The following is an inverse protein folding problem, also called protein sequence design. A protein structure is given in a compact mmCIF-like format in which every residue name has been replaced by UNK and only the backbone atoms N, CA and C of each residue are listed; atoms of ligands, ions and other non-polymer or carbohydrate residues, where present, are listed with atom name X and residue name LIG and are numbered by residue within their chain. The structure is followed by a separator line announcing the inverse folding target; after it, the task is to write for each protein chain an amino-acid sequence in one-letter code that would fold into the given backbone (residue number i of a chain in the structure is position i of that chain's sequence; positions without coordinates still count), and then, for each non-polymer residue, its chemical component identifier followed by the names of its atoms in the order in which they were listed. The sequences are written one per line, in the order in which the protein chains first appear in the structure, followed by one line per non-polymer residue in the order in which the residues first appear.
data_IF_870907962088
#
_entry.id   IF_870907962088
#
_cell.length_a   1.000
_cell.length_b   1.000
_cell.length_c   1.000
_cell.angle_alpha   90.00
_cell.angle_beta   90.00
_cell.angle_gamma   90.00
#
_symmetry.space_group_name_H-M   'P 1'
#
loop_
_entity.id
_entity.type
_entity.pdbx_description
1 polymer ?
#
# COMPACT_ATOMS: atom_id res chain seq x y z
N UNK A 1 15.99 41.04 -6.26
CA UNK A 1 16.28 39.66 -5.61
C UNK A 1 14.80 39.51 -4.91
N UNK A 2 14.16 38.80 -5.08
CA UNK A 2 12.41 38.56 -4.93
C UNK A 2 12.01 38.58 -3.75
N UNK A 3 11.36 39.74 -3.59
CA UNK A 3 10.00 40.17 -2.66
C UNK A 3 8.86 39.08 -3.14
N UNK A 4 8.77 38.03 -3.37
CA UNK A 4 7.63 37.44 -3.67
C UNK A 4 7.62 36.11 -2.79
N UNK A 5 8.68 35.66 -2.50
CA UNK A 5 8.98 34.41 -1.56
C UNK A 5 8.29 34.48 -0.46
N UNK A 6 8.41 35.28 0.35
CA UNK A 6 8.04 35.33 1.42
C UNK A 6 6.24 35.67 1.65
N UNK A 7 5.39 36.06 0.87
CA UNK A 7 4.21 36.15 0.95
C UNK A 7 3.71 34.59 0.67
N UNK A 8 3.97 33.71 0.43
CA UNK A 8 3.37 32.26 0.49
C UNK A 8 3.49 31.26 1.08
N UNK A 9 4.34 31.54 1.73
CA UNK A 9 4.95 30.78 3.04
C UNK A 9 4.42 31.24 4.06
N UNK A 10 4.35 32.70 4.71
CA UNK A 10 3.46 33.21 5.31
C UNK A 10 1.80 32.78 5.39
N UNK A 11 1.37 32.76 3.78
CA UNK A 11 0.25 32.19 3.89
C UNK A 11 0.05 31.14 4.29
N UNK A 12 1.07 29.60 3.96
CA UNK A 12 0.57 28.67 4.58
C UNK A 12 0.94 28.81 5.82
N UNK A 13 1.70 28.96 6.23
CA UNK A 13 2.04 29.03 7.61
C UNK A 13 0.48 29.69 8.63
N UNK A 14 -0.07 30.70 8.27
CA UNK A 14 -1.21 31.62 8.56
C UNK A 14 -2.18 30.08 8.42
N UNK A 15 -2.48 29.46 7.37
CA UNK A 15 -3.56 28.53 6.91
C UNK A 15 -3.21 27.09 8.16
N UNK A 16 -2.36 26.72 8.14
CA UNK A 16 -1.73 25.65 9.19
C UNK A 16 -1.94 26.00 10.34
N UNK A 17 -1.50 27.65 10.85
CA UNK A 17 -2.28 27.67 12.54
C UNK A 17 -3.94 27.81 12.37
N UNK A 18 -4.80 28.21 11.39
CA UNK A 18 -5.78 28.12 11.34
C UNK A 18 -6.69 26.74 10.79
N UNK A 19 -5.85 25.56 10.75
CA UNK A 19 -6.24 24.59 10.38
C UNK A 19 -6.28 23.55 11.93
N UNK A 20 -5.32 24.28 12.70
CA UNK A 20 -4.72 23.24 13.74
C UNK A 20 -4.64 21.70 13.40
N UNK A 21 -4.16 20.98 12.66
CA UNK A 21 -3.98 19.79 12.40
C UNK A 21 -3.23 19.33 13.07
N UNK A 22 -3.11 18.48 14.15
CA UNK A 22 -1.71 17.71 14.93
C UNK A 22 -1.26 17.02 14.12
N UNK A 23 0.19 17.46 14.13
CA UNK A 23 1.48 16.70 13.41
C UNK A 23 1.92 17.89 12.25
N UNK A 24 1.05 18.81 11.68
CA UNK A 24 1.34 19.70 10.84
C UNK A 24 2.24 20.44 10.92
N UNK A 25 3.72 21.21 10.25
CA UNK A 25 4.50 21.66 10.87
C UNK A 25 5.48 22.66 9.73
N UNK A 26 6.29 23.45 10.12
CA UNK A 26 6.70 24.52 9.04
C UNK A 26 7.76 23.71 7.88
N UNK A 27 8.20 22.42 8.55
CA UNK A 27 9.00 21.56 7.44
C UNK A 27 8.01 21.29 6.39
N UNK A 28 6.29 21.52 6.43
CA UNK A 28 5.75 20.66 5.48
C UNK A 28 5.31 21.64 4.26
N UNK A 29 5.79 23.01 4.35
CA UNK A 29 5.97 23.56 3.64
C UNK A 29 7.06 23.94 2.21
N UNK A 30 7.64 22.80 2.69
CA UNK A 30 8.90 22.21 1.76
C UNK A 30 8.26 21.59 0.42
N UNK A 31 7.29 21.33 0.39
CA UNK A 31 6.48 20.31 -0.28
C UNK A 31 5.77 21.24 -1.48
N UNK A 32 5.66 22.85 -0.95
CA UNK A 32 5.74 23.72 -2.01
C UNK A 32 6.43 23.83 -3.12
N UNK A 33 5.82 23.50 -4.65
CA UNK A 33 6.59 23.80 -5.36
C UNK A 33 6.18 25.05 -5.84
N UNK A 34 7.00 25.78 -6.19
CA UNK A 34 6.76 27.32 -7.27
C UNK A 34 6.76 27.06 -8.32
N UNK A 35 5.50 27.84 -8.82
CA UNK A 35 5.13 28.21 -10.08
C UNK A 35 4.98 29.86 -10.62
N UNK A 36 5.85 30.38 -11.49
CA UNK A 36 5.47 31.67 -11.57
C UNK A 36 4.55 32.81 -11.09
N UNK A 37 3.41 32.07 -11.23
CA UNK A 37 1.81 33.05 -11.08
C UNK A 37 0.73 32.12 -10.42
N UNK A 38 1.12 30.84 -9.91
CA UNK A 38 0.02 30.13 -9.62
C UNK A 38 0.41 29.06 -7.71
N UNK A 39 -0.58 28.97 -7.68
CA UNK A 39 -0.62 27.82 -6.45
C UNK A 39 -1.43 26.14 -6.84
N UNK A 40 -0.67 25.26 -7.02
CA UNK A 40 -1.29 23.73 -7.27
C UNK A 40 -1.51 23.35 -5.68
N UNK A 41 -2.77 22.87 -5.26
CA UNK A 41 -2.56 21.82 -3.97
C UNK A 41 -3.03 20.42 -4.75
N UNK A 42 -2.33 19.53 -4.39
CA UNK A 42 -2.27 18.56 -4.21
C UNK A 42 -2.52 17.70 -2.85
N UNK A 43 -4.28 17.34 -2.80
CA UNK A 43 -4.60 16.59 -1.43
C UNK A 43 -4.85 15.28 -2.23
N UNK A 44 -3.93 14.11 -1.49
CA UNK A 44 -3.90 13.06 -1.83
C UNK A 44 -4.64 12.61 -0.34
N UNK A 45 -5.76 11.03 -1.14
CA UNK A 45 -6.45 10.42 0.52
C UNK A 45 -7.50 11.23 1.05
N UNK A 46 -8.01 12.41 0.42
CA UNK A 46 -9.14 13.39 0.82
C UNK A 46 -10.18 12.68 1.68
N UNK A 47 -11.11 11.30 1.12
CA UNK A 47 -11.70 10.74 1.97
C UNK A 47 -10.90 10.36 3.55
N UNK A 48 -9.82 10.77 3.90
CA UNK A 48 -9.42 10.06 5.21
C UNK A 48 -9.83 11.47 6.13
N UNK A 49 -9.68 12.55 5.45
CA UNK A 49 -9.61 14.30 5.64
C UNK A 49 -10.95 14.69 6.13
N UNK A 50 -12.07 14.10 5.36
CA UNK A 50 -13.46 14.48 5.07
C UNK A 50 -13.94 14.83 6.43
N UNK A 51 -14.13 13.62 7.11
CA UNK A 51 -14.96 13.65 8.44
C UNK A 51 -14.43 14.89 9.28
N UNK A 52 -13.07 14.79 9.31
CA UNK A 52 -12.70 16.09 10.28
C UNK A 52 -12.78 17.74 9.41
N UNK A 53 -12.94 17.70 8.17
CA UNK A 53 -13.35 19.20 7.68
C UNK A 53 -14.79 19.59 8.10
N UNK A 54 -15.34 18.05 7.96
CA UNK A 54 -16.81 18.26 8.40
C UNK A 54 -17.25 18.97 9.68
N UNK A 55 -16.22 18.80 10.33
CA UNK A 55 -16.63 19.57 11.78
C UNK A 55 -15.65 20.61 11.64
N UNK A 56 -15.12 21.05 11.15
CA UNK A 56 -14.56 22.03 10.98
C UNK A 56 -14.75 23.43 10.28
N UNK A 57 -15.71 24.45 10.42
CA UNK A 57 -16.18 25.49 9.15
C UNK A 57 -15.07 26.25 9.08
N UNK A 58 -14.28 27.14 9.74
CA UNK A 58 -13.26 27.01 8.96
C UNK A 58 -12.54 26.39 8.10
N UNK A 59 -12.04 25.18 7.94
CA UNK A 59 -11.65 24.56 7.10
C UNK A 59 -11.90 24.48 5.72
N UNK A 60 -13.49 24.19 6.12
CA UNK A 60 -14.63 24.58 4.89
C UNK A 60 -14.19 25.25 4.08
N UNK A 61 -14.63 26.55 4.92
CA UNK A 61 -14.30 27.60 3.96
C UNK A 61 -13.31 28.18 3.39
N UNK A 62 -11.73 27.27 4.15
CA UNK A 62 -10.89 27.77 3.60
C UNK A 62 -10.61 27.18 2.22
N UNK A 63 -10.86 25.49 1.88
CA UNK A 63 -11.13 25.46 0.97
C UNK A 63 -11.74 25.20 -0.27
N UNK A 64 -12.75 26.15 0.43
CA UNK A 64 -13.96 26.52 -0.71
C UNK A 64 -12.99 27.77 -1.23
N UNK A 65 -12.58 29.18 -0.61
CA UNK A 65 -12.31 29.94 -0.96
C UNK A 65 -11.48 29.59 -1.62
N UNK A 66 -10.24 28.32 -1.39
CA UNK A 66 -9.28 28.27 -2.46
C UNK A 66 -9.57 27.81 -4.12
N UNK A 67 -10.51 26.59 -3.86
CA UNK A 67 -11.20 26.42 -5.09
C UNK A 67 -12.18 27.43 -6.08
N UNK A 68 -12.39 28.52 -5.47
CA UNK A 68 -12.76 29.56 -5.95
C UNK A 68 -12.13 30.67 -6.74
N UNK A 69 -10.85 30.81 -6.13
CA UNK A 69 -9.21 31.19 -6.68
C UNK A 69 -8.78 30.71 -7.72
N UNK A 70 -9.03 31.75 -8.68
CA UNK A 70 -8.41 31.49 -10.31
C UNK A 70 -6.91 31.63 -10.24
N UNK A 71 -6.05 31.97 -9.24
CA UNK A 71 -4.61 31.66 -9.49
C UNK A 71 -4.42 30.25 -8.73
N UNK A 72 -5.02 29.63 -8.31
CA UNK A 72 -5.13 28.35 -7.30
C UNK A 72 -5.75 27.15 -8.16
N UNK A 73 -5.20 25.95 -8.18
CA UNK A 73 -5.65 24.64 -8.92
C UNK A 73 -5.97 23.33 -8.02
N UNK A 74 -6.52 22.70 -7.45
CA UNK A 74 -6.15 21.83 -6.46
C UNK A 74 -6.99 20.55 -7.26
N UNK A 75 -6.09 19.72 -6.70
CA UNK A 75 -5.96 18.26 -7.32
C UNK A 75 -6.36 17.71 -5.91
N UNK A 76 -7.50 16.64 -5.83
CA UNK A 76 -7.77 15.54 -4.66
C UNK A 76 -8.44 14.54 -5.49
N UNK A 77 -7.34 13.90 -4.40
CA UNK A 77 -7.81 11.90 -4.79
C UNK A 77 -8.67 11.72 -4.25
N UNK A 78 -9.40 11.29 -4.01
CA UNK A 78 -10.35 10.33 -3.29
C UNK A 78 -10.93 9.04 -3.51
N UNK A 79 -11.50 8.20 -2.45
CA UNK A 79 -12.56 7.05 -2.90
C UNK A 79 -14.05 7.56 -3.46
N UNK A 80 -14.76 6.64 -4.48
CA UNK A 80 -16.00 6.94 -5.19
C UNK A 80 -16.73 7.69 -3.93
N UNK A 81 -17.02 7.19 -2.99
CA UNK A 81 -17.89 7.56 -2.18
C UNK A 81 -17.96 8.79 -1.08
N UNK A 82 -16.69 9.29 -1.07
CA UNK A 82 -16.44 10.37 -0.02
C UNK A 82 -17.28 12.29 -1.00
N UNK A 83 -18.25 13.04 -0.68
CA UNK A 83 -18.54 14.15 -1.19
C UNK A 83 -18.41 15.12 -0.47
N UNK A 84 -17.85 16.33 -0.53
CA UNK A 84 -17.71 17.42 -0.48
C UNK A 84 -19.27 18.23 -1.22
N UNK A 85 -20.42 18.49 -0.37
CA UNK A 85 -21.23 19.02 -1.05
C UNK A 85 -21.16 20.70 -1.07
N UNK A 86 -20.19 20.85 -0.02
CA UNK A 86 -20.07 22.23 -0.60
C UNK A 86 -18.42 22.85 -1.38
N UNK A 87 -18.20 21.75 -2.13
CA UNK A 87 -17.47 22.04 -3.53
C UNK A 87 -17.77 21.54 -4.97
N UNK A 88 -19.18 21.00 -4.56
CA UNK A 88 -19.97 20.07 -5.64
C UNK A 88 -20.20 20.91 -7.32
N UNK A 89 -20.54 22.32 -6.97
CA UNK A 89 -20.72 22.81 -7.87
C UNK A 89 -19.58 23.29 -8.95
N UNK A 90 -18.18 23.36 -8.82
CA UNK A 90 -16.76 23.43 -9.09
C UNK A 90 -16.27 22.68 -9.34
N UNK A 91 -16.45 21.37 -9.43
CA UNK A 91 -15.18 20.06 -9.21
C UNK A 91 -15.59 19.66 -10.36
N UNK A 92 -14.34 19.88 -11.19
CA UNK A 92 -14.39 18.46 -12.50
C UNK A 92 -14.01 17.02 -11.69
N UNK A 93 -14.91 16.10 -11.89
CA UNK A 93 -14.62 14.83 -11.61
C UNK A 93 -14.04 14.00 -12.59
N UNK A 94 -13.04 13.12 -11.80
CA UNK A 94 -12.06 12.35 -12.96
C UNK A 94 -12.18 11.10 -12.34
N UNK A 95 -12.67 9.98 -13.27
CA UNK A 95 -12.43 8.59 -12.17
C UNK A 95 -11.43 8.27 -12.86
N UNK A 96 -10.57 7.46 -12.23
CA UNK A 96 -9.29 6.32 -11.83
C UNK A 96 -10.25 4.79 -12.18
N UNK A 97 -10.06 4.54 -13.81
CA UNK A 97 -11.04 3.16 -13.88
C UNK A 97 -9.79 2.20 -13.49
N UNK A 98 -8.57 2.68 -13.54
CA UNK A 98 -7.26 1.69 -13.51
C UNK A 98 -6.61 0.78 -15.04
N UNK A 99 -6.30 0.17 -15.11
CA UNK A 99 -5.90 -0.59 -16.87
C UNK A 99 -6.62 -1.12 -16.89
N UNK A 100 -6.68 -0.64 -18.88
CA UNK A 100 -7.27 -1.60 -19.81
C UNK A 100 -6.07 -2.50 -20.44
N UNK A 101 -7.17 -3.36 -21.03
CA UNK A 101 -6.18 -4.40 -21.44
C UNK A 101 -4.86 -3.93 -22.02
N UNK A 102 -4.88 -3.36 -23.02
CA UNK A 102 -3.47 -2.12 -23.55
C UNK A 102 -2.66 -2.17 -22.68
N UNK A 103 -3.11 -1.28 -21.47
CA UNK A 103 -2.02 -0.59 -20.59
C UNK A 103 -1.29 -2.06 -19.83
N UNK A 104 -2.31 -3.12 -19.73
CA UNK A 104 -1.89 -4.57 -18.44
C UNK A 104 -0.57 -4.79 -19.38
N UNK A 105 -0.49 -5.51 -20.77
CA UNK A 105 0.23 -5.58 -21.51
C UNK A 105 1.25 -4.89 -21.86
N UNK A 106 1.48 -3.82 -22.00
CA UNK A 106 2.76 -2.68 -21.60
C UNK A 106 3.06 -2.61 -20.53
N UNK A 107 2.69 -2.40 -19.55
CA UNK A 107 2.73 -2.62 -18.10
C UNK A 107 3.86 -4.03 -17.79
N UNK A 108 3.23 -5.42 -18.22
CA UNK A 108 3.69 -6.63 -18.13
C UNK A 108 4.80 -6.64 -18.90
N UNK A 109 4.93 -5.71 -20.16
CA UNK A 109 6.04 -6.28 -21.36
C UNK A 109 6.95 -4.93 -20.81
N UNK A 110 6.25 -4.11 -20.25
CA UNK A 110 7.93 -3.13 -19.57
C UNK A 110 8.45 -3.31 -18.43
N UNK A 111 7.70 -3.93 -17.52
CA UNK A 111 8.45 -4.96 -16.25
C UNK A 111 8.88 -6.22 -16.54
N UNK A 112 8.87 -6.93 -17.21
CA UNK A 112 10.02 -8.08 -17.47
C UNK A 112 11.32 -7.62 -18.31
N UNK A 113 10.81 -6.27 -19.14
CA UNK A 113 11.86 -6.33 -20.49
C UNK A 113 13.17 -5.26 -19.30
N UNK A 114 12.50 -4.64 -18.46
CA UNK A 114 13.03 -3.61 -17.58
C UNK A 114 14.56 -4.69 -16.46
N UNK A 115 14.24 -6.05 -16.51
CA UNK A 115 14.44 -6.64 -15.31
C UNK A 115 15.98 -7.76 -16.24
N UNK A 116 15.06 -8.22 -17.49
CA UNK A 116 16.02 -9.30 -18.02
C UNK A 116 17.17 -8.94 -19.08
N UNK A 117 16.91 -7.59 -19.70
CA UNK A 117 17.71 -7.77 -20.54
C UNK A 117 18.00 -7.95 -21.70
N UNK A 118 17.01 -9.10 -22.00
CA UNK A 118 16.61 -10.24 -22.82
C UNK A 118 14.92 -9.54 -23.79
N UNK A 119 15.57 -9.93 -25.10
CA UNK A 119 14.68 -9.84 -26.30
C UNK A 119 13.50 -10.55 -25.62
N UNK A 120 14.08 -11.87 -25.61
CA UNK A 120 13.20 -12.80 -25.32
C UNK A 120 11.78 -12.68 -23.99
N UNK A 121 10.71 -12.04 -24.71
CA UNK A 121 9.58 -12.17 -23.25
C UNK A 121 8.10 -13.03 -23.30
N UNK A 122 8.89 -14.38 -22.96
CA UNK A 122 8.00 -15.51 -23.12
C UNK A 122 7.23 -15.35 -21.46
N UNK A 123 8.17 -14.69 -20.69
CA UNK A 123 7.44 -14.99 -19.24
C UNK A 123 6.45 -13.66 -19.23
N UNK A 124 6.34 -12.65 -19.82
CA UNK A 124 5.41 -11.48 -20.07
C UNK A 124 4.15 -12.28 -21.00
N UNK A 125 4.36 -13.08 -22.45
CA UNK A 125 3.14 -13.88 -22.84
C UNK A 125 2.85 -14.45 -22.20
N UNK A 126 3.30 -15.37 -21.45
CA UNK A 126 2.99 -16.36 -20.64
C UNK A 126 1.62 -16.34 -19.30
N UNK A 127 2.70 -14.66 -19.03
CA UNK A 127 1.51 -14.06 -17.82
C UNK A 127 0.30 -13.53 -18.11
N UNK A 128 0.27 -12.83 -19.24
CA UNK A 128 -0.64 -12.52 -19.98
C UNK A 128 -1.67 -12.93 -20.22
N UNK A 129 -1.17 -14.72 -20.96
CA UNK A 129 -2.30 -15.78 -21.33
C UNK A 129 -2.87 -16.16 -19.88
N UNK A 130 -2.03 -16.22 -19.19
CA UNK A 130 -2.55 -17.16 -17.78
C UNK A 130 -3.69 -15.60 -17.03
N UNK A 131 -3.45 -14.75 -17.04
CA UNK A 131 -3.96 -13.15 -16.60
C UNK A 131 -5.56 -13.39 -17.40
N UNK A 132 -5.52 -13.39 -18.84
CA UNK A 132 -6.66 -13.41 -19.48
C UNK A 132 -7.83 -15.22 -19.50
N UNK A 133 -6.78 -16.08 -19.18
CA UNK A 133 -7.49 -17.72 -18.93
C UNK A 133 -8.46 -17.48 -17.47
N UNK A 134 -8.30 -16.66 -16.22
CA UNK A 134 -8.28 -16.82 -15.24
C UNK A 134 -9.15 -15.51 -14.83
N UNK A 135 -10.70 -15.44 -14.50
CA UNK A 135 -11.99 -14.42 -14.67
C UNK A 135 -11.29 -13.44 -13.31
N UNK A 136 -10.63 -14.47 -12.34
CA UNK A 136 -10.43 -13.90 -11.35
C UNK A 136 -9.29 -12.58 -11.19
N UNK A 137 -8.18 -13.61 -11.84
CA UNK A 137 -6.79 -12.66 -11.77
C UNK A 137 -6.61 -11.90 -13.00
N UNK A 138 -7.76 -12.08 -13.84
CA UNK A 138 -8.13 -10.87 -15.17
C UNK A 138 -8.56 -9.52 -14.44
N UNK A 139 -9.57 -10.01 -13.37
CA UNK A 139 -9.97 -8.47 -12.73
C UNK A 139 -9.17 -8.06 -12.09
N UNK A 140 -8.77 -8.48 -11.14
CA UNK A 140 -7.40 -7.93 -10.25
C UNK A 140 -6.61 -7.72 -10.74
N UNK A 141 -6.12 -7.67 -12.33
CA UNK A 141 -5.07 -7.27 -12.87
C UNK A 141 -5.13 -5.52 -13.72
N UNK A 142 -7.45 -5.27 -13.50
CA UNK A 142 -7.41 -4.08 -14.04
C UNK A 142 -6.45 -3.17 -12.61
N UNK A 143 -6.40 -3.27 -11.28
CA UNK A 143 -5.90 -2.44 -9.87
C UNK A 143 -4.26 -2.62 -10.51
N UNK A 144 -3.29 -1.39 -10.76
CA UNK A 144 -1.81 -1.64 -10.94
C UNK A 144 -1.43 -2.28 -9.40
N UNK A 145 -1.62 -2.32 -8.54
CA UNK A 145 -1.37 -3.12 -7.27
C UNK A 145 -1.31 -4.15 -7.34
N UNK A 146 -2.32 -4.99 -7.29
CA UNK A 146 -2.35 -6.63 -8.20
C UNK A 146 -1.62 -6.92 -9.18
N UNK A 147 -1.91 -6.22 -10.24
CA UNK A 147 -0.68 -6.52 -11.71
C UNK A 147 0.91 -6.50 -11.23
N UNK A 148 1.46 -5.18 -10.75
CA UNK A 148 2.74 -5.24 -9.79
C UNK A 148 2.68 -6.43 -9.01
N UNK A 149 2.04 -6.81 -8.44
CA UNK A 149 2.33 -8.18 -7.47
C UNK A 149 2.33 -9.36 -8.03
N UNK A 150 1.35 -10.16 -9.23
CA UNK A 150 1.67 -10.73 -10.11
C UNK A 150 2.55 -10.55 -10.77
N UNK A 151 3.39 -9.82 -11.31
CA UNK A 151 4.92 -10.05 -12.31
C UNK A 151 5.95 -10.25 -11.10
N UNK A 152 5.73 -9.69 -9.99
CA UNK A 152 6.81 -10.10 -9.26
C UNK A 152 6.40 -11.27 -8.44
N UNK A 153 5.73 -11.78 -8.42
CA UNK A 153 5.15 -13.27 -7.94
C UNK A 153 5.84 -14.45 -8.96
N UNK A 154 5.68 -14.18 -10.49
CA UNK A 154 6.36 -14.83 -11.69
C UNK A 154 7.63 -14.98 -11.19
N UNK A 155 8.31 -13.30 -11.15
CA UNK A 155 9.85 -13.50 -11.29
C UNK A 155 10.27 -14.01 -9.92
N UNK A 156 9.82 -14.21 -8.29
CA UNK A 156 10.37 -15.23 -7.88
C UNK A 156 10.14 -16.06 -7.95
N UNK A 157 8.87 -16.87 -8.59
CA UNK A 157 8.87 -18.28 -8.57
C UNK A 157 10.19 -18.66 -9.75
N UNK A 158 10.35 -17.81 -10.71
CA UNK A 158 11.37 -18.42 -11.49
C UNK A 158 12.34 -18.71 -11.18
N UNK A 159 13.09 -17.03 -10.46
CA UNK A 159 14.24 -17.32 -9.59
C UNK A 159 14.63 -18.49 -8.79
N UNK A 160 13.25 -19.15 -8.10
CA UNK A 160 13.94 -20.16 -7.14
C UNK A 160 14.24 -21.66 -7.85
N UNK A 161 13.20 -21.30 -8.94
CA UNK A 161 13.40 -22.67 -10.03
C UNK A 161 14.58 -22.55 -10.71
N UNK A 162 15.00 -21.75 -11.00
CA UNK A 162 16.47 -21.70 -11.79
C UNK A 162 17.66 -21.84 -10.64
N UNK A 163 17.46 -21.59 -9.28
CA UNK A 163 18.46 -21.74 -8.16
C UNK A 163 18.51 -23.44 -7.39
N UNK A 164 17.05 -23.92 -7.73
CA UNK A 164 17.36 -25.21 -7.86
C UNK A 164 17.45 -26.34 -9.08
N UNK A 165 17.84 -26.10 -10.28
CA UNK A 165 17.75 -26.42 -11.64
C UNK A 165 19.46 -26.22 -12.27
N UNK A 166 20.19 -25.23 -10.98
CA UNK A 166 21.29 -25.27 -11.06
C UNK A 166 22.50 -26.22 -10.13
N UNK A 167 21.48 -26.62 -9.24
CA UNK A 167 21.89 -27.52 -7.72
C UNK A 167 21.68 -28.73 -8.63
N UNK A 168 20.65 -28.84 -9.49
CA UNK A 168 20.21 -30.79 -9.98
C UNK A 168 21.07 -30.58 -11.84
N UNK A 169 21.66 -29.80 -12.07
CA UNK A 169 22.04 -30.25 -13.67
C UNK A 169 21.09 -30.42 -14.45
N UNK A 170 19.56 -30.25 -14.22
CA UNK A 170 18.65 -30.58 -15.44
C UNK A 170 18.11 -29.10 -15.55
N UNK A 171 17.96 -28.94 -17.05
CA UNK A 171 17.14 -27.95 -17.76
C UNK A 171 16.37 -28.06 -18.27
N UNK A 172 15.46 -28.17 -17.65
CA UNK A 172 13.85 -28.18 -18.75
C UNK A 172 13.19 -27.14 -18.56
N UNK A 173 13.23 -25.91 -19.00
CA UNK A 173 12.11 -24.59 -19.17
C UNK A 173 10.81 -24.46 -19.46
N UNK A 174 10.45 -25.23 -19.85
CA UNK A 174 8.95 -25.49 -20.52
C UNK A 174 8.24 -26.53 -19.05
N UNK A 175 8.49 -27.34 -18.71
CA UNK A 175 7.99 -27.69 -17.47
C UNK A 175 7.90 -26.74 -16.16
N UNK A 176 8.77 -25.99 -16.17
CA UNK A 176 8.69 -25.64 -15.02
C UNK A 176 7.47 -23.67 -15.24
N UNK A 177 7.65 -22.92 -16.78
CA UNK A 177 6.53 -22.23 -16.52
C UNK A 177 5.24 -22.91 -16.88
N UNK A 178 5.21 -24.29 -16.98
CA UNK A 178 3.91 -24.86 -16.52
C UNK A 178 3.45 -24.97 -15.08
N UNK A 179 4.33 -25.22 -14.68
CA UNK A 179 3.90 -25.74 -12.98
C UNK A 179 3.61 -24.12 -12.49
N UNK A 180 4.52 -23.37 -12.42
CA UNK A 180 4.41 -22.13 -12.29
C UNK A 180 2.77 -21.46 -12.45
N UNK A 181 2.21 -21.61 -13.74
CA UNK A 181 0.86 -20.63 -14.03
C UNK A 181 0.23 -22.01 -13.73
N UNK A 182 0.14 -23.05 -14.12
CA UNK A 182 -0.68 -24.09 -13.72
C UNK A 182 -1.22 -23.85 -11.90
N UNK A 183 -0.35 -23.79 -11.36
CA UNK A 183 -0.48 -22.98 -9.77
C UNK A 183 -0.87 -22.02 -9.33
N UNK A 184 -1.10 -20.73 -10.51
CA UNK A 184 -2.01 -19.42 -10.21
C UNK A 184 -3.44 -19.68 -10.60
N UNK A 185 -3.79 -20.83 -11.74
CA UNK A 185 -5.16 -20.55 -12.59
C UNK A 185 -5.75 -21.48 -11.78
N UNK A 186 -5.90 -22.18 -10.92
CA UNK A 186 -6.47 -22.75 -9.93
C UNK A 186 -6.78 -22.94 -8.48
N UNK A 187 -6.58 -21.52 -8.05
CA UNK A 187 -6.36 -21.40 -6.63
C UNK A 187 -7.39 -20.42 -6.08
N UNK A 188 -8.13 -20.28 -5.25
CA UNK A 188 -9.28 -19.92 -4.24
C UNK A 188 -8.59 -18.38 -4.06
N UNK A 189 -9.35 -17.75 -4.37
CA UNK A 189 -9.23 -16.07 -4.11
C UNK A 189 -8.11 -15.60 -2.61
N UNK A 190 -8.83 -16.61 -1.84
CA UNK A 190 -7.79 -16.61 -0.10
C UNK A 190 -6.61 -16.77 -0.55
N UNK A 191 -6.29 -18.25 -0.85
CA UNK A 191 -4.92 -18.94 -1.25
C UNK A 191 -4.14 -17.67 -2.23
N UNK A 192 -5.22 -16.96 -3.22
CA UNK A 192 -4.23 -16.01 -3.91
C UNK A 192 -3.63 -15.03 -3.20
N UNK A 193 -4.71 -14.48 -2.42
CA UNK A 193 -4.01 -13.27 -1.28
C UNK A 193 -3.36 -13.75 -0.52
N UNK A 194 -3.50 -14.82 -0.04
CA UNK A 194 -2.18 -15.50 0.76
C UNK A 194 -1.04 -15.61 0.24
N UNK A 195 -0.65 -16.19 -1.10
CA UNK A 195 0.42 -16.02 -2.08
C UNK A 195 1.19 -14.89 -2.42
N UNK A 196 0.02 -13.75 -3.00
CA UNK A 196 0.59 -12.48 -3.02
C UNK A 196 1.09 -11.40 -1.65
N UNK A 197 0.40 -11.90 -0.33
CA UNK A 197 1.13 -11.25 0.82
C UNK A 197 2.43 -12.01 1.46
N UNK A 198 2.16 -13.35 1.26
CA UNK A 198 4.09 -13.76 0.95
C UNK A 198 4.95 -13.16 -0.31
N UNK A 199 4.56 -13.12 -1.21
CA UNK A 199 5.20 -12.55 -2.06
C UNK A 199 6.16 -11.11 -1.55
N UNK A 200 4.73 -10.59 -1.15
CA UNK A 200 5.44 -8.73 -0.93
C UNK A 200 5.94 -8.78 0.38
N UNK A 201 5.47 -10.06 1.72
CA UNK A 201 6.57 -9.71 2.73
C UNK A 201 8.12 -10.49 2.53
N UNK A 202 8.47 -11.07 1.45
CA UNK A 202 9.34 -11.39 1.34
C UNK A 202 10.09 -10.81 0.17
N UNK A 203 9.43 -9.88 -0.81
CA UNK A 203 10.20 -8.43 -1.29
C UNK A 203 10.94 -7.78 -0.30
N UNK A 204 9.94 -6.89 0.66
CA UNK A 204 10.54 -6.08 1.88
C UNK A 204 11.73 -6.75 2.48
N UNK A 205 11.38 -7.74 3.48
CA UNK A 205 12.59 -8.65 3.80
C UNK A 205 13.26 -8.55 3.50
N UNK A 206 13.61 -9.01 1.74
CA UNK A 206 15.37 -8.86 1.42
C UNK A 206 15.58 -7.56 1.14
N UNK A 207 14.63 -6.81 0.90
CA UNK A 207 15.41 -5.13 0.36
C UNK A 207 15.58 -5.00 2.26
N UNK A 208 15.31 -4.97 3.28
CA UNK A 208 15.67 -4.67 4.30
C UNK A 208 16.67 -5.59 5.31
N UNK A 209 16.75 -6.42 4.64
CA UNK A 209 17.89 -7.20 5.30
C UNK A 209 19.37 -7.89 4.52
N UNK A 210 19.97 -6.81 3.39
CA UNK A 210 20.36 -7.33 2.46
C UNK A 210 21.37 -8.71 2.18
N UNK A 211 20.66 -9.69 2.03
CA UNK A 211 20.82 -11.05 1.88
C UNK A 211 21.19 -11.58 2.41
N UNK A 212 21.38 -11.58 3.81
CA UNK A 212 22.13 -12.33 4.95
C UNK A 212 21.93 -13.54 5.35
N UNK A 213 20.19 -13.67 5.21
CA UNK A 213 19.50 -15.00 5.60
C UNK A 213 18.49 -15.52 4.68
N UNK A 214 18.79 -16.62 3.90
CA UNK A 214 17.89 -16.86 2.77
C UNK A 214 16.98 -17.86 3.57
N UNK A 215 15.45 -17.03 4.22
CA UNK A 215 14.51 -17.85 4.85
C UNK A 215 13.62 -18.54 3.57
N UNK A 216 13.15 -19.76 4.35
CA UNK A 216 12.55 -20.49 3.09
C UNK A 216 11.04 -20.02 2.93
N UNK A 217 10.66 -19.63 2.02
CA UNK A 217 9.15 -18.50 1.71
C UNK A 217 8.28 -19.07 1.86
N UNK A 218 8.00 -20.72 2.27
CA UNK A 218 6.95 -21.36 2.15
C UNK A 218 6.46 -21.47 3.36
N UNK A 219 7.76 -20.65 4.66
CA UNK A 219 6.86 -20.56 5.56
C UNK A 219 7.10 -19.65 6.35
N UNK A 220 7.03 -18.51 5.79
CA UNK A 220 7.30 -17.05 6.08
C UNK A 220 6.01 -16.48 7.39
N UNK A 221 4.80 -17.27 6.78
CA UNK A 221 3.76 -17.45 8.11
C UNK A 221 3.86 -18.03 8.96
N UNK A 222 4.55 -18.81 8.98
CA UNK A 222 4.28 -19.81 10.15
C UNK A 222 5.89 -19.70 11.22
N UNK A 223 6.94 -18.31 10.22
CA UNK A 223 7.84 -18.72 11.42
C UNK A 223 6.96 -16.58 12.12
N UNK A 224 6.39 -15.89 11.20
CA UNK A 224 5.89 -14.40 11.68
C UNK A 224 4.49 -14.98 12.29
N UNK A 225 3.99 -16.19 12.39
CA UNK A 225 2.28 -16.37 12.57
C UNK A 225 2.15 -15.04 13.66
N UNK A 226 2.70 -15.35 14.47
CA UNK A 226 2.27 -13.96 15.62
C UNK A 226 2.37 -11.98 15.09
N UNK A 227 3.31 -12.27 14.30
CA UNK A 227 3.20 -10.72 14.02
C UNK A 227 2.17 -10.62 12.89
N UNK A 228 1.61 -11.52 12.15
CA UNK A 228 0.76 -11.68 10.90
C UNK A 228 -0.51 -11.63 11.84
N UNK A 229 -0.52 -12.09 12.97
CA UNK A 229 -1.89 -12.16 13.33
C UNK A 229 -2.40 -10.74 14.36
N UNK A 230 -1.05 -9.80 14.88
CA UNK A 230 -1.33 -8.48 15.16
C UNK A 230 -1.74 -7.66 13.98
N UNK A 231 -0.90 -7.98 12.91
CA UNK A 231 -1.45 -7.06 11.82
C UNK A 231 -2.52 -7.49 11.31
N UNK A 232 -3.05 -8.62 11.24
CA UNK A 232 -4.55 -9.24 11.19
C UNK A 232 -5.65 -8.65 11.88
N UNK A 233 -4.98 -8.71 12.87
CA UNK A 233 -6.37 -8.22 14.10
C UNK A 233 -6.33 -6.50 13.83
N UNK A 234 -5.14 -6.12 13.65
CA UNK A 234 -4.85 -4.63 13.41
C UNK A 234 -5.63 -4.23 12.76
N UNK A 235 -5.84 -4.54 11.24
CA UNK A 235 -6.35 -4.18 9.71
C UNK A 235 -8.06 -4.47 9.91
N UNK A 236 -8.25 -5.68 11.03
CA UNK A 236 -9.58 -5.80 10.86
C UNK A 236 -10.54 -4.54 12.03
N UNK A 237 -9.83 -4.17 12.81
CA UNK A 237 -10.30 -3.27 13.79
C UNK A 237 -10.59 -1.84 13.68
N UNK A 238 -9.38 -1.36 12.54
CA UNK A 238 -9.17 -0.30 11.50
C UNK A 238 -10.57 -0.32 10.29
N UNK A 239 -10.28 -1.39 9.76
CA UNK A 239 -11.73 -1.80 8.96
C UNK A 239 -13.27 -1.32 9.24
N UNK A 240 -12.86 -1.57 10.61
CA UNK A 240 -14.48 -1.77 11.49
C UNK A 240 -15.02 -0.16 11.76
N UNK A 241 -13.52 0.44 12.00
CA UNK A 241 -14.12 2.33 12.17
C UNK A 241 -13.86 3.11 10.82
N UNK A 242 -13.79 2.45 9.87
CA UNK A 242 -13.32 3.10 8.40
C UNK A 242 -12.14 3.63 8.43
N UNK A 243 -11.49 3.75 9.11
CA UNK A 243 -10.45 4.71 9.77
C UNK A 243 -8.99 3.63 9.32
N UNK A 244 -8.14 5.04 8.19
CA UNK A 244 -7.11 4.17 7.75
C UNK A 244 -5.77 4.76 8.71
N UNK A 245 -5.92 5.14 9.66
CA UNK A 245 -4.90 5.79 10.27
C UNK A 245 -5.96 5.32 11.96
N UNK A 246 -4.85 4.16 12.89
CA UNK A 246 -4.93 3.47 13.53
C UNK A 246 -4.60 3.51 14.70
N UNK A 247 -5.46 4.25 15.87
CA UNK A 247 -4.86 5.11 16.92
C UNK A 247 -4.23 4.02 18.25
N UNK A 248 -3.63 4.74 18.94
CA UNK A 248 -2.73 4.25 19.80
C UNK A 248 -3.86 3.31 20.47
N UNK A 249 -4.52 3.42 20.95
CA UNK A 249 -5.88 2.56 21.72
C UNK A 249 -6.26 1.46 20.94
N UNK A 250 -6.36 1.80 19.94
CA UNK A 250 -6.86 0.34 18.82
C UNK A 250 -5.19 -0.95 18.71
N UNK A 251 -4.39 0.04 18.56
CA UNK A 251 -3.08 -0.77 18.98
C UNK A 251 -2.55 -1.34 19.97
N UNK A 252 -2.94 -0.47 21.23
CA UNK A 252 -2.75 -1.57 22.99
C UNK A 252 -3.87 -2.70 22.72
N UNK A 253 -5.10 -2.07 22.27
CA UNK A 253 -6.58 -3.58 22.49
C UNK A 253 -5.69 -4.53 21.21
N UNK A 254 -5.39 -4.49 20.36
CA UNK A 254 -4.39 -5.35 19.19
C UNK A 254 -3.21 -5.89 20.15
N UNK A 255 -2.97 -5.30 20.97
CA UNK A 255 -1.39 -6.27 21.44
C UNK A 255 -1.72 -6.91 22.53
N UNK A 256 -3.09 -6.27 23.53
CA UNK A 256 -3.79 -6.95 24.60
C UNK A 256 -4.01 -8.22 23.91
N UNK A 257 -4.90 -8.56 22.90
CA UNK A 257 -5.43 -9.66 22.50
C UNK A 257 -4.26 -10.38 21.91
N UNK A 258 -3.75 -10.63 21.83
CA UNK A 258 -1.94 -11.07 21.09
C UNK A 258 -1.22 -11.72 22.20
N UNK A 259 -1.10 -10.80 23.34
CA UNK A 259 -0.67 -10.86 24.37
C UNK A 259 -1.40 -12.12 25.06
N UNK A 260 -2.91 -12.19 25.38
CA UNK A 260 -3.79 -13.74 25.23
C UNK A 260 -3.79 -14.62 24.57
N UNK A 261 -3.55 -14.56 22.96
CA UNK A 261 -3.09 -15.56 22.50
C UNK A 261 -1.96 -16.10 22.25
N UNK A 262 -0.80 -15.59 22.81
CA UNK A 262 0.70 -15.71 23.27
C UNK A 262 0.74 -15.29 23.89
N UNK A 263 0.55 -16.23 25.22
CA UNK A 263 1.16 -15.44 26.62
C UNK A 263 3.04 -15.50 27.20
N UNK A 264 3.79 -16.32 25.84
CA UNK A 264 5.22 -16.51 26.51
C UNK A 264 5.43 -15.46 25.20
N UNK A 265 4.93 -14.63 24.38
CA UNK A 265 5.59 -14.16 22.94
C UNK A 265 5.05 -12.75 23.17
N UNK A 266 6.36 -11.57 23.37
CA UNK A 266 5.20 -10.37 23.54
C UNK A 266 5.60 -9.37 22.21
N UNK A 267 4.86 -8.91 21.65
CA UNK A 267 5.53 -8.19 20.66
C UNK A 267 5.83 -6.53 20.97
N UNK A 268 5.73 -6.27 22.08
CA UNK A 268 6.48 -5.39 22.32
C UNK A 268 7.89 -5.03 22.68
N UNK A 269 8.39 -6.34 22.41
CA UNK A 269 10.21 -6.62 22.34
C UNK A 269 10.58 -5.56 20.87
N UNK A 270 11.43 -5.09 20.76
CA UNK A 270 11.91 -4.30 19.67
C UNK A 270 11.92 -4.79 18.48
N UNK A 271 13.04 -6.43 18.52
CA UNK A 271 13.20 -6.86 17.59
C UNK A 271 11.85 -7.47 17.15
N UNK A 272 10.82 -7.60 17.42
CA UNK A 272 9.07 -7.64 16.71
C UNK A 272 9.10 -7.01 16.00
N UNK A 273 9.18 -5.85 16.51
CA UNK A 273 8.38 -4.43 15.35
C UNK A 273 9.53 -4.00 15.12
N UNK A 274 10.90 -4.53 14.76
CA UNK A 274 11.89 -4.47 13.87
C UNK A 274 11.34 -5.34 12.78
N UNK A 275 10.78 -6.32 12.84
CA UNK A 275 10.05 -7.08 11.84
C UNK A 275 8.79 -6.94 11.16
N UNK A 276 7.95 -6.29 12.20
CA UNK A 276 6.84 -5.88 11.51
C UNK A 276 7.28 -4.84 10.15
N UNK A 277 7.83 -3.92 10.93
CA UNK A 277 8.04 -2.51 10.08
C UNK A 277 8.77 -3.03 8.24
N UNK A 278 9.98 -4.37 8.63
CA UNK A 278 10.60 -4.80 7.42
C UNK A 278 9.53 -5.21 6.61
N UNK A 279 8.05 -5.75 6.87
CA UNK A 279 7.32 -6.69 5.96
C UNK A 279 6.98 -5.37 5.58
N UNK A 280 7.11 -4.13 5.54
CA UNK A 280 6.40 -2.79 5.06
C UNK A 280 4.81 -2.77 4.70
N UNK A 281 3.95 -3.36 6.05
CA UNK A 281 2.52 -3.20 5.64
C UNK A 281 2.27 -2.41 6.23
N UNK A 282 2.87 -1.66 7.26
CA UNK A 282 2.51 -0.94 8.25
C UNK A 282 3.61 0.63 8.69
N UNK A 283 2.90 1.57 8.42
CA UNK A 283 3.84 2.87 8.59
C UNK A 283 3.51 4.03 9.24
N UNK A 284 4.05 5.18 10.11
CA UNK A 284 3.45 5.67 10.99
C UNK A 284 4.33 5.92 12.61
N UNK A 285 5.09 4.74 12.56
CA UNK A 285 5.20 4.39 13.96
C UNK A 285 7.38 4.89 14.01
N UNK A 286 7.66 6.07 14.15
CA UNK A 286 8.96 6.41 14.00
C UNK A 286 9.95 6.44 15.22
N UNK A 287 9.10 5.95 15.90
CA UNK A 287 10.04 5.92 17.48
C UNK A 287 9.28 4.82 18.33
N UNK A 288 10.26 3.63 18.57
CA UNK A 288 9.57 2.49 19.61
C UNK A 288 9.41 2.59 21.22
N UNK A 289 8.66 2.78 21.55
CA UNK A 289 8.70 2.39 22.74
C UNK A 289 8.52 1.12 23.00
N UNK A 290 9.25 0.45 24.10
CA UNK A 290 9.03 -0.96 24.41
C UNK A 290 7.89 -1.12 24.97
N UNK A 291 6.84 -0.06 25.83
CA UNK A 291 5.65 -0.73 26.73
C UNK A 291 4.45 0.22 26.31
N UNK A 292 4.37 0.88 25.59
CA UNK A 292 3.07 1.11 24.75
C UNK A 292 3.42 1.68 22.94
N UNK A 293 2.43 1.56 22.32
CA UNK A 293 2.68 2.75 21.17
C UNK A 293 2.40 3.93 21.71
N UNK A 294 3.29 4.78 20.76
CA UNK A 294 2.93 6.02 20.91
C UNK A 294 2.38 7.13 19.69
N UNK A 295 3.14 6.63 18.50
CA UNK A 295 2.39 6.91 17.33
C UNK A 295 1.14 6.63 16.83
N UNK A 296 0.49 7.05 15.79
CA UNK A 296 -0.69 6.40 15.39
C UNK A 296 -0.24 5.56 13.56
N UNK A 297 -0.83 4.42 13.39
CA UNK A 297 0.16 3.50 12.77
C UNK A 297 -0.90 3.59 11.54
N UNK A 298 -0.55 3.59 9.79
CA UNK A 298 -1.87 3.24 9.17
C UNK A 298 -1.16 2.10 8.02
N UNK A 299 -1.79 1.29 6.98
CA UNK A 299 -1.50 0.29 5.53
C UNK A 299 -0.91 0.97 5.14
N UNK A 300 0.24 0.58 4.37
CA UNK A 300 0.69 1.14 2.71
C UNK A 300 -0.09 1.17 1.90
N UNK A 301 -1.33 0.50 1.61
CA UNK A 301 -2.48 0.96 1.14
C UNK A 301 -3.79 -0.09 1.98
N UNK A 302 -5.04 0.47 1.51
CA UNK A 302 -6.07 -0.09 1.80
C UNK A 302 -6.57 -1.26 1.80
N UNK A 303 -5.86 -1.47 0.06
CA UNK A 303 -5.21 -3.29 -0.78
C UNK A 303 -4.75 -4.08 0.44
N UNK A 304 -4.21 -3.64 0.68
CA UNK A 304 -2.91 -4.35 1.46
C UNK A 304 -3.34 -4.70 3.25
N UNK A 305 -4.11 -3.69 3.66
CA UNK A 305 -5.57 -4.04 4.52
C UNK A 305 -6.55 -5.03 4.63
N UNK A 306 -7.21 -4.62 3.54
CA UNK A 306 -8.20 -5.74 2.81
C UNK A 306 -7.60 -6.89 3.57
N UNK A 307 -6.40 -7.58 2.19
CA UNK A 307 -5.55 -8.89 1.81
C UNK A 307 -5.13 -9.42 3.29
N UNK A 308 -4.47 -8.17 4.22
CA UNK A 308 -3.91 -8.70 5.24
C UNK A 308 -5.27 -9.26 6.56
N UNK A 309 -6.31 -8.73 6.72
CA UNK A 309 -7.71 -8.88 7.51
C UNK A 309 -8.21 -10.21 7.08
N UNK A 310 -8.05 -10.48 5.73
CA UNK A 310 -8.64 -11.68 4.88
C UNK A 310 -7.95 -13.40 5.68
N UNK A 311 -6.34 -12.80 5.88
CA UNK A 311 -5.75 -14.15 6.44
C UNK A 311 -6.44 -14.80 8.11
N UNK A 312 -6.93 -13.84 8.91
CA UNK A 312 -7.51 -14.31 10.44
C UNK A 312 -9.15 -14.64 10.00
N UNK A 313 -9.72 -14.06 8.83
CA UNK A 313 -11.13 -14.16 8.94
C UNK A 313 -11.79 -14.66 7.61
N UNK A 314 -10.37 -15.03 6.89
CA UNK A 314 -10.88 -15.90 5.49
C UNK A 314 -11.79 -14.40 4.58
N UNK A 315 -12.32 -15.66 3.42
CA UNK A 315 -12.77 -14.20 2.45
C UNK A 315 -14.54 -13.59 2.89
N UNK A 316 -14.64 -13.47 3.99
CA UNK A 316 -15.99 -12.31 4.52
C UNK A 316 -16.31 -11.47 4.49
N UNK A 317 -15.26 -10.88 3.65
CA UNK A 317 -14.77 -9.15 3.07
C UNK A 317 -14.61 -9.01 1.42
N UNK A 318 -15.07 -10.13 0.51
CA UNK A 318 -14.95 -10.05 -0.86
C UNK A 318 -15.84 -9.56 -1.40
#
# INVERSE_FOLDING_TARGET
MDKSNDNIQEKWVKIMKELNIPHWNENDTKCIMHAKDGLLLVLDGFDEIVNELNTKPGLQKWLKDCALNTNYSIIMASRPNVMCSYLNNKLRRLNVIGFQKEDIQNYVYGYFRNITNNINNNQANTLIKTLNNNQNLKLLSHTPLYLRLFCYLVRQEINEVNEINKIKEEKKENEIEDKIFNGLNNVSISKLYKKLLECYMKWNWTKSNEMKEKINPQNMFNIFEMEIDYLSHLAWEGLKIGQIIISCEIQEKSLHWIKMKYPRKCIAIPSQWSRIHSFGFLQGQESMSPSHPINPVYFSSFDISRMVCCLLFGALFI
#
